data_IF_712856003504
#
_entry.id   IF_712856003504
#
_cell.length_a   1.000
_cell.length_b   1.000
_cell.length_c   1.000
_cell.angle_alpha   90.00
_cell.angle_beta   90.00
_cell.angle_gamma   90.00
#
_symmetry.space_group_name_H-M   'P 1'
#
loop_
_entity.id
_entity.type
_entity.pdbx_description
1 polymer ?
#
# COMPACT_ATOMS: atom_id res chain seq x y z
N UNK A 1 13.94 36.50 74.71
CA UNK A 1 14.20 35.17 74.38
C UNK A 1 13.62 34.03 74.35
N UNK A 2 13.00 34.45 72.91
CA UNK A 2 11.88 33.19 72.26
C UNK A 2 12.43 32.76 70.83
N UNK A 3 12.67 31.73 71.33
CA UNK A 3 13.27 31.10 69.85
C UNK A 3 11.93 30.26 69.14
N UNK A 4 11.93 30.66 67.56
CA UNK A 4 11.21 30.64 66.81
C UNK A 4 12.25 29.13 66.09
N UNK A 5 10.83 28.31 66.39
CA UNK A 5 11.19 26.66 65.14
C UNK A 5 10.34 27.41 64.00
N UNK A 6 10.85 27.06 63.18
CA UNK A 6 10.82 27.11 61.48
C UNK A 6 10.41 25.53 61.17
N UNK A 7 9.17 24.92 60.87
CA UNK A 7 8.93 23.82 60.37
C UNK A 7 9.10 24.26 58.49
N UNK A 8 9.90 23.28 58.01
CA UNK A 8 10.11 22.93 56.71
C UNK A 8 9.17 22.02 56.57
N UNK A 9 8.35 22.41 55.78
CA UNK A 9 7.53 20.98 54.82
C UNK A 9 7.99 20.46 53.78
N UNK A 10 8.58 19.47 53.40
CA UNK A 10 9.30 18.89 52.49
C UNK A 10 7.71 18.55 51.02
N UNK A 11 7.25 19.56 50.17
CA UNK A 11 6.72 18.82 49.36
C UNK A 11 7.22 18.30 48.37
N UNK A 12 7.42 16.67 48.21
CA UNK A 12 7.87 15.66 47.75
C UNK A 12 6.56 15.69 46.14
N UNK A 13 6.96 16.10 44.93
CA UNK A 13 6.31 16.32 43.67
C UNK A 13 6.75 15.29 43.10
N UNK A 14 5.79 14.03 43.13
CA UNK A 14 5.83 13.11 42.13
C UNK A 14 5.59 13.07 40.97
N UNK A 15 6.77 13.33 39.98
CA UNK A 15 6.54 13.72 38.80
C UNK A 15 5.89 12.39 38.07
N UNK A 16 5.01 11.76 37.85
CA UNK A 16 4.56 10.81 36.98
C UNK A 16 5.04 11.02 35.81
N UNK A 17 5.93 10.55 35.13
CA UNK A 17 6.56 10.37 33.55
C UNK A 17 5.50 9.40 33.15
N UNK A 18 4.21 10.04 32.42
CA UNK A 18 3.65 9.38 31.74
C UNK A 18 4.53 9.12 29.96
N UNK A 19 5.16 8.20 30.31
CA UNK A 19 5.86 7.31 28.96
C UNK A 19 4.88 7.18 28.27
N UNK A 20 4.48 8.19 27.34
CA UNK A 20 4.21 8.11 25.97
C UNK A 20 4.92 7.16 24.93
N UNK A 21 4.47 6.02 25.19
CA UNK A 21 4.69 4.66 24.63
C UNK A 21 4.48 5.16 22.67
N UNK A 22 5.44 5.97 22.69
CA UNK A 22 5.65 6.46 20.81
C UNK A 22 6.22 5.04 20.32
N UNK A 23 5.75 4.45 19.56
CA UNK A 23 6.13 2.75 18.72
C UNK A 23 7.58 3.28 18.47
N UNK A 24 7.88 2.89 19.59
CA UNK A 24 9.56 3.54 18.79
C UNK A 24 10.18 2.54 17.92
N UNK A 25 11.04 3.58 17.19
CA UNK A 25 11.60 3.03 16.06
C UNK A 25 13.23 1.75 16.88
N UNK A 26 12.09 0.25 16.71
CA UNK A 26 13.35 -0.39 16.73
C UNK A 26 14.37 -1.20 15.66
N UNK A 27 15.45 -0.31 15.37
CA UNK A 27 16.40 -0.69 14.65
C UNK A 27 16.79 -2.48 14.61
N UNK A 28 16.28 -3.06 16.01
CA UNK A 28 16.31 -4.63 15.64
C UNK A 28 15.90 -5.56 14.63
N UNK A 29 14.55 -4.72 14.19
CA UNK A 29 13.46 -5.40 13.66
C UNK A 29 13.63 -4.46 11.91
N UNK A 30 14.61 -4.12 11.66
CA UNK A 30 14.92 -3.82 10.03
C UNK A 30 15.95 -4.91 9.85
N UNK A 31 16.59 -5.86 10.60
CA UNK A 31 17.29 -7.08 10.23
C UNK A 31 17.13 -8.21 10.66
N UNK A 32 15.90 -8.33 11.04
CA UNK A 32 15.11 -9.46 11.00
C UNK A 32 14.57 -10.07 10.14
N UNK A 33 14.99 -9.88 8.93
CA UNK A 33 14.36 -10.28 7.75
C UNK A 33 15.02 -11.32 6.83
N UNK A 34 15.77 -11.99 7.47
CA UNK A 34 16.76 -13.35 6.74
C UNK A 34 15.81 -14.50 6.97
N UNK A 35 14.38 -14.88 7.05
CA UNK A 35 13.69 -16.19 7.28
C UNK A 35 12.64 -15.82 6.49
N UNK A 36 12.53 -15.77 5.15
CA UNK A 36 11.25 -15.65 4.77
C UNK A 36 10.70 -15.29 3.06
N UNK A 37 11.93 -16.04 2.25
CA UNK A 37 11.92 -15.18 0.87
C UNK A 37 11.09 -16.38 0.21
N UNK A 38 10.87 -17.96 0.62
CA UNK A 38 10.57 -18.78 -0.14
C UNK A 38 8.62 -18.08 -0.50
N UNK A 39 8.17 -17.51 0.54
CA UNK A 39 6.71 -16.91 0.27
C UNK A 39 6.58 -15.74 -0.41
N UNK A 40 7.69 -15.56 -1.03
CA UNK A 40 7.61 -14.44 -1.56
C UNK A 40 7.45 -14.56 -3.30
N UNK A 41 7.18 -13.32 -4.15
CA UNK A 41 6.14 -13.52 -5.42
C UNK A 41 7.96 -14.05 -6.22
N UNK A 42 7.58 -14.98 -7.32
CA UNK A 42 8.85 -15.52 -8.39
C UNK A 42 8.75 -14.01 -8.72
N UNK A 43 10.45 -14.16 -9.10
CA UNK A 43 11.02 -12.70 -9.47
C UNK A 43 12.36 -12.94 -10.51
N UNK A 44 11.93 -12.23 -11.78
CA UNK A 44 12.84 -12.50 -12.87
C UNK A 44 13.21 -11.06 -13.49
N UNK A 45 14.54 -10.22 -14.10
CA UNK A 45 14.67 -9.47 -14.50
C UNK A 45 14.91 -9.57 -16.17
N UNK A 46 13.91 -11.04 -16.56
CA UNK A 46 13.61 -11.21 -17.95
C UNK A 46 13.07 -9.38 -18.84
N UNK A 47 12.40 -9.42 -17.80
CA UNK A 47 11.26 -8.41 -18.52
C UNK A 47 11.23 -7.55 -17.13
N UNK A 48 10.30 -6.49 -17.65
CA UNK A 48 9.78 -5.65 -16.13
C UNK A 48 9.30 -6.42 -15.59
N UNK A 49 9.47 -6.35 -13.84
CA UNK A 49 8.47 -7.13 -13.50
C UNK A 49 7.11 -6.87 -13.57
N UNK A 50 6.42 -7.65 -13.13
CA UNK A 50 4.58 -7.25 -13.32
C UNK A 50 3.64 -7.25 -11.51
N UNK A 51 2.97 -6.72 -11.68
CA UNK A 51 2.20 -6.29 -10.04
C UNK A 51 0.57 -6.62 -11.09
N UNK A 52 -0.37 -7.13 -10.19
CA UNK A 52 -1.70 -6.40 -10.87
C UNK A 52 -2.70 -6.06 -9.37
N UNK A 53 -3.50 -4.73 -9.54
CA UNK A 53 -4.26 -4.53 -8.37
C UNK A 53 -5.31 -4.14 -9.56
N UNK A 54 -6.35 -5.28 -8.72
CA UNK A 54 -7.74 -5.19 -10.09
C UNK A 54 -8.52 -5.27 -8.67
N UNK A 55 -10.08 -4.93 -9.43
CA UNK A 55 -11.37 -5.17 -8.77
C UNK A 55 -12.34 -5.59 -9.74
N UNK A 56 -13.36 -6.79 -10.00
CA UNK A 56 -14.32 -6.57 -10.63
C UNK A 56 -15.75 -6.90 -9.24
N UNK A 57 -16.96 -6.39 -9.74
CA UNK A 57 -17.97 -6.31 -8.90
C UNK A 57 -18.72 -7.72 -9.35
N UNK A 58 -18.83 -8.35 -10.33
CA UNK A 58 -19.09 -9.68 -10.51
C UNK A 58 -18.08 -10.75 -10.56
N UNK A 59 -18.09 -12.07 -10.79
CA UNK A 59 -16.92 -13.01 -11.07
C UNK A 59 -16.30 -12.36 -12.54
N UNK A 60 -14.75 -12.86 -12.48
CA UNK A 60 -14.02 -12.78 -13.61
C UNK A 60 -14.50 -14.11 -14.17
N UNK A 61 -14.29 -13.54 -15.95
CA UNK A 61 -14.17 -14.48 -17.03
C UNK A 61 -13.31 -15.55 -16.74
N UNK A 62 -13.75 -16.71 -17.53
CA UNK A 62 -12.20 -18.13 -17.90
C UNK A 62 -11.01 -16.95 -18.12
N UNK A 63 -11.36 -16.28 -19.50
CA UNK A 63 -10.14 -15.18 -20.15
C UNK A 63 -9.77 -14.00 -19.89
N UNK A 64 -10.34 -13.99 -18.58
CA UNK A 64 -9.63 -12.59 -17.38
C UNK A 64 -8.96 -13.20 -16.65
N UNK A 65 -9.46 -14.74 -16.12
CA UNK A 65 -8.58 -15.51 -15.32
C UNK A 65 -6.93 -15.74 -15.52
N UNK A 66 -6.96 -16.34 -17.05
CA UNK A 66 -6.11 -16.31 -17.75
C UNK A 66 -4.94 -15.79 -17.95
N UNK A 67 -5.86 -14.39 -18.22
CA UNK A 67 -4.63 -13.39 -17.75
C UNK A 67 -4.08 -12.85 -16.70
N UNK A 68 -4.79 -12.37 -15.63
CA UNK A 68 -4.60 -13.07 -13.91
C UNK A 68 -3.69 -14.10 -13.77
N UNK A 69 -3.58 -14.62 -14.06
CA UNK A 69 -2.80 -15.71 -14.26
C UNK A 69 -0.87 -15.41 -14.45
N UNK A 70 -0.84 -14.52 -15.11
CA UNK A 70 0.30 -14.34 -15.50
C UNK A 70 1.22 -13.10 -14.90
N UNK A 71 0.55 -13.00 -13.76
CA UNK A 71 1.12 -11.81 -13.10
C UNK A 71 1.65 -12.59 -11.68
N UNK A 72 3.13 -12.59 -10.97
CA UNK A 72 3.46 -13.28 -9.82
C UNK A 72 3.35 -12.28 -8.89
N UNK A 73 2.49 -11.36 -8.67
CA UNK A 73 1.74 -10.83 -7.48
C UNK A 73 0.20 -10.13 -7.94
N UNK A 74 -0.59 -10.25 -6.90
CA UNK A 74 -2.34 -10.24 -7.70
C UNK A 74 -2.40 -9.55 -6.09
N UNK A 75 -2.93 -8.42 -6.47
CA UNK A 75 -4.19 -8.24 -5.17
C UNK A 75 -5.28 -8.00 -5.51
N UNK A 76 -6.54 -8.41 -4.78
CA UNK A 76 -7.73 -8.51 -5.28
C UNK A 76 -8.57 -7.24 -4.33
N UNK A 77 -8.83 -6.47 -4.98
CA UNK A 77 -8.98 -4.97 -3.83
C UNK A 77 -10.69 -5.25 -3.09
N UNK A 78 -11.45 -4.14 -2.50
CA UNK A 78 -12.35 -4.21 -1.56
C UNK A 78 -13.64 -4.22 -2.14
N UNK A 79 -14.23 -4.41 -3.59
CA UNK A 79 -15.21 -4.53 -4.33
C UNK A 79 -14.88 -5.76 -5.31
N UNK A 80 -13.84 -6.62 -5.21
CA UNK A 80 -14.11 -7.41 -5.66
C UNK A 80 -14.91 -8.68 -5.67
N UNK A 81 -15.54 -9.17 -6.40
CA UNK A 81 -16.70 -9.91 -6.49
C UNK A 81 -18.01 -9.87 -5.46
N UNK A 82 -17.85 -8.61 -4.67
CA UNK A 82 -19.04 -8.49 -4.12
C UNK A 82 -20.94 -8.36 -4.91
N UNK A 83 -20.84 -9.02 -5.92
CA UNK A 83 -21.88 -9.49 -6.66
C UNK A 83 -22.52 -10.63 -6.41
N UNK A 84 -20.88 -11.61 -6.29
CA UNK A 84 -21.28 -13.18 -5.86
C UNK A 84 -21.59 -13.69 -4.56
N UNK A 85 -22.26 -12.34 -3.60
CA UNK A 85 -22.68 -12.77 -2.31
C UNK A 85 -21.62 -11.73 -1.55
N UNK A 86 -20.00 -12.00 -1.58
CA UNK A 86 -19.48 -11.02 -0.15
C UNK A 86 -18.39 -10.86 -1.00
N UNK A 87 -17.36 -9.66 -0.68
CA UNK A 87 -16.74 -9.29 -1.29
C UNK A 87 -15.44 -10.61 -0.68
N UNK A 88 -15.54 -11.18 0.44
CA UNK A 88 -14.84 -12.32 0.88
C UNK A 88 -14.78 -13.70 -0.36
N UNK A 89 -16.30 -14.17 -0.50
CA UNK A 89 -16.39 -14.98 -1.42
C UNK A 89 -16.31 -14.73 -2.69
N UNK A 90 -16.30 -13.82 -3.31
CA UNK A 90 -15.71 -13.24 -4.80
C UNK A 90 -13.73 -13.26 -4.77
N UNK A 91 -13.10 -12.85 -3.40
CA UNK A 91 -12.41 -12.99 -3.83
C UNK A 91 -11.49 -14.14 -3.78
N UNK A 92 -12.24 -15.32 -2.90
CA UNK A 92 -11.60 -16.46 -2.98
C UNK A 92 -12.46 -17.31 -4.62
N UNK A 93 -13.07 -16.77 -4.97
CA UNK A 93 -13.56 -17.87 -6.22
C UNK A 93 -12.63 -17.37 -7.28
N UNK A 94 -12.09 -15.81 -7.07
CA UNK A 94 -11.22 -15.13 -8.26
C UNK A 94 -9.82 -15.87 -7.61
N UNK A 95 -9.28 -15.94 -6.62
CA UNK A 95 -7.55 -16.51 -6.27
C UNK A 95 -7.84 -17.90 -6.49
N UNK A 96 -8.58 -18.56 -6.42
CA UNK A 96 -8.82 -20.75 -6.57
C UNK A 96 -8.80 -20.48 -8.13
N UNK A 97 -9.55 -19.72 -8.84
CA UNK A 97 -9.57 -19.68 -10.41
C UNK A 97 -7.93 -19.16 -11.48
N UNK A 98 -7.21 -17.98 -10.28
CA UNK A 98 -5.78 -18.12 -10.78
C UNK A 98 -5.19 -18.98 -10.56
N UNK A 99 -5.09 -19.22 -9.12
CA UNK A 99 -4.23 -20.77 -8.52
C UNK A 99 -4.07 -22.05 -9.45
N UNK A 100 -5.78 -22.74 -10.19
CA UNK A 100 -5.98 -23.81 -11.18
C UNK A 100 -5.06 -23.47 -11.97
N UNK A 101 -4.76 -21.97 -12.22
CA UNK A 101 -3.66 -22.03 -13.72
C UNK A 101 -2.19 -21.57 -13.68
N UNK A 102 -2.10 -21.07 -12.13
CA UNK A 102 -0.92 -20.60 -11.91
C UNK A 102 -0.82 -20.92 -10.24
N UNK A 103 -0.22 -22.03 -10.04
CA UNK A 103 -0.47 -22.14 -9.00
C UNK A 103 0.75 -21.36 -7.83
N UNK A 104 1.88 -20.75 -8.46
CA UNK A 104 2.96 -20.21 -7.88
C UNK A 104 2.37 -18.57 -7.67
N UNK A 105 1.68 -17.90 -8.46
CA UNK A 105 1.32 -16.75 -8.01
C UNK A 105 0.59 -15.96 -6.82
N UNK A 106 1.34 -15.08 -6.45
CA UNK A 106 0.98 -14.60 -4.79
C UNK A 106 -0.26 -14.08 -4.96
N UNK A 107 -0.81 -14.08 -4.20
CA UNK A 107 -2.67 -13.66 -4.11
C UNK A 107 -2.52 -13.21 -2.86
N UNK A 108 -3.03 -11.42 -3.06
CA UNK A 108 -3.12 -10.95 -1.47
C UNK A 108 -4.63 -10.26 -1.45
N UNK A 109 -5.09 -10.86 0.05
CA UNK A 109 -6.82 -10.06 -0.04
C UNK A 109 -6.21 -8.99 0.20
N UNK A 110 -6.95 -7.48 -0.17
CA UNK A 110 -7.37 -6.65 0.49
C UNK A 110 -7.89 -6.13 1.69
N UNK A 111 -7.54 -5.43 2.62
CA UNK A 111 -8.08 -4.84 3.86
C UNK A 111 -7.47 -3.71 4.59
N UNK A 112 -8.77 -3.17 4.62
CA UNK A 112 -8.57 -1.51 5.11
C UNK A 112 -8.28 -1.70 6.63
N UNK A 113 -7.37 -1.09 7.08
CA UNK A 113 -6.41 -0.54 8.83
C UNK A 113 -7.77 -0.06 9.76
N UNK A 114 -8.68 1.02 8.50
CA UNK A 114 -9.72 2.08 9.70
C UNK A 114 -11.36 2.22 8.42
N UNK A 115 -10.89 1.87 7.64
CA UNK A 115 -12.17 2.00 6.47
C UNK A 115 -13.12 1.32 6.44
N UNK A 116 -14.26 0.34 6.69
CA UNK A 116 -15.29 0.08 6.35
C UNK A 116 -16.15 0.53 4.82
N UNK A 117 -15.51 -0.41 4.38
CA UNK A 117 -16.07 -0.02 2.54
C UNK A 117 -17.53 -0.35 2.33
N UNK A 118 -18.01 -1.32 3.45
CA UNK A 118 -19.16 -2.70 3.21
C UNK A 118 -19.08 -3.29 2.06
N UNK A 119 -19.94 -4.29 1.85
CA UNK A 119 -19.93 -5.66 0.41
C UNK A 119 -19.27 -6.44 1.43
N UNK A 120 -18.47 -6.57 2.68
CA UNK A 120 -17.80 -7.55 3.45
C UNK A 120 -18.78 -8.24 4.62
N UNK A 121 -19.08 -9.73 4.60
CA UNK A 121 -19.24 -10.22 5.07
C UNK A 121 -18.93 -9.54 6.57
N UNK A 122 -17.79 -9.82 7.08
CA UNK A 122 -17.05 -8.98 8.28
C UNK A 122 -17.70 -7.21 8.30
N UNK A 123 -18.24 -6.46 7.48
CA UNK A 123 -18.97 -5.83 8.10
C UNK A 123 -20.34 -5.45 8.62
N UNK A 124 -20.79 -7.04 8.05
CA UNK A 124 -22.06 -7.19 8.77
C UNK A 124 -21.98 -7.76 10.27
N UNK A 125 -20.94 -8.05 10.60
CA UNK A 125 -20.46 -8.55 11.91
C UNK A 125 -19.75 -7.37 12.89
N UNK A 126 -18.64 -6.21 11.98
CA UNK A 126 -18.35 -5.45 12.67
C UNK A 126 -19.72 -4.45 13.27
N UNK A 127 -20.66 -3.83 12.27
CA UNK A 127 -21.93 -3.31 12.98
C UNK A 127 -22.72 -3.90 14.10
N UNK A 128 -22.38 -5.06 14.32
CA UNK A 128 -22.89 -5.69 15.85
C UNK A 128 -22.17 -5.43 17.25
N UNK A 129 -20.93 -4.65 16.91
CA UNK A 129 -19.99 -4.39 17.88
C UNK A 129 -20.48 -3.20 18.18
N UNK A 130 -20.69 -3.03 19.68
CA UNK A 130 -20.84 -1.21 20.36
C UNK A 130 -20.15 -0.67 20.20
N UNK A 131 -19.93 0.44 19.68
CA UNK A 131 -19.12 2.03 19.28
C UNK A 131 -17.69 1.21 18.59
N UNK A 132 -18.12 0.08 17.56
CA UNK A 132 -17.17 0.19 16.77
C UNK A 132 -16.74 1.27 15.88
N UNK A 133 -17.48 2.03 15.77
CA UNK A 133 -17.46 3.16 14.25
C UNK A 133 -16.97 4.52 15.59
N UNK A 134 -15.50 5.40 14.86
CA UNK A 134 -15.03 6.69 15.61
C UNK A 134 -16.05 8.01 15.28
N UNK A 135 -15.96 8.19 16.24
CA UNK A 135 -16.52 9.55 16.60
C UNK A 135 -16.07 10.98 16.77
N UNK A 136 -16.60 11.87 16.14
CA UNK A 136 -16.20 13.60 16.03
C UNK A 136 -16.53 13.74 17.38
N UNK A 137 -15.68 14.69 17.88
CA UNK A 137 -15.79 15.58 19.13
C UNK A 137 -17.53 16.36 19.02
N UNK A 138 -18.09 16.42 18.27
CA UNK A 138 -19.48 16.57 18.20
C UNK A 138 -20.71 15.09 18.33
N UNK A 139 -20.22 14.29 18.11
CA UNK A 139 -20.98 12.77 17.97
C UNK A 139 -20.79 12.51 17.19
N UNK A 140 -20.96 12.84 15.67
CA UNK A 140 -21.25 12.74 14.49
C UNK A 140 -20.11 11.72 14.47
N UNK A 141 -20.52 10.28 13.08
CA UNK A 141 -19.52 10.13 12.61
C UNK A 141 -18.94 10.26 11.54
N UNK A 142 -17.89 10.21 10.91
CA UNK A 142 -16.87 10.32 10.36
C UNK A 142 -16.85 9.91 9.10
N UNK A 143 -16.96 10.03 7.84
CA UNK A 143 -16.94 9.33 7.00
C UNK A 143 -16.21 9.74 5.93
N UNK A 144 -15.75 8.85 4.98
CA UNK A 144 -14.60 9.30 3.73
C UNK A 144 -16.03 9.55 2.19
N UNK A 145 -16.35 9.31 2.48
CA UNK A 145 -17.90 9.33 1.03
C UNK A 145 -19.35 9.50 2.22
N UNK A 146 -20.16 9.63 1.41
CA UNK A 146 -21.74 9.59 1.52
C UNK A 146 -21.71 9.00 3.25
N UNK A 147 -21.42 7.63 3.18
CA UNK A 147 -21.62 6.94 3.93
C UNK A 147 -21.00 5.58 4.29
N UNK A 148 -20.01 5.64 4.03
CA UNK A 148 -18.41 5.11 4.69
C UNK A 148 -18.03 5.46 5.36
N UNK A 149 -17.55 5.03 6.60
CA UNK A 149 -17.68 5.06 7.88
C UNK A 149 -16.05 4.70 8.53
N UNK A 150 -15.22 5.35 9.25
CA UNK A 150 -14.05 4.39 9.81
C UNK A 150 -14.67 3.85 11.04
N UNK A 151 -14.18 2.29 11.37
CA UNK A 151 -14.52 1.82 12.35
C UNK A 151 -13.15 2.58 13.44
N UNK A 152 -13.10 1.84 14.78
CA UNK A 152 -11.95 2.33 15.94
C UNK A 152 -11.55 0.94 16.41
N UNK A 153 -10.02 0.94 15.59
CA UNK A 153 -9.22 0.02 16.28
C UNK A 153 -8.57 0.07 17.37
N UNK A 154 -8.76 1.14 18.13
CA UNK A 154 -8.75 1.80 19.50
C UNK A 154 -9.37 1.10 20.44
N UNK A 155 -10.09 -0.09 20.06
CA UNK A 155 -11.48 -0.93 20.67
C UNK A 155 -10.55 -2.23 19.99
N UNK A 156 -10.29 -2.77 21.90
CA UNK A 156 -9.59 -4.08 21.33
C UNK A 156 -10.18 -5.35 20.91
N UNK A 157 -12.24 -4.83 20.82
CA UNK A 157 -13.42 -6.03 20.11
C UNK A 157 -13.12 -5.32 18.68
N UNK A 158 -12.91 -4.41 18.29
CA UNK A 158 -12.85 -4.01 16.99
C UNK A 158 -11.14 -4.83 16.37
N UNK A 159 -10.19 -4.45 17.09
CA UNK A 159 -8.94 -5.18 16.79
C UNK A 159 -9.24 -7.07 16.45
N UNK A 160 -9.85 -7.61 17.71
CA UNK A 160 -10.31 -8.86 17.53
C UNK A 160 -11.38 -9.09 16.51
N UNK A 161 -12.21 -8.56 15.79
CA UNK A 161 -12.87 -8.47 14.70
C UNK A 161 -12.16 -8.46 13.48
N UNK A 162 -10.98 -7.53 13.20
CA UNK A 162 -10.09 -7.19 12.36
C UNK A 162 -8.93 -8.77 11.78
N UNK A 163 -8.62 -8.99 13.30
CA UNK A 163 -7.80 -10.11 13.26
C UNK A 163 -8.27 -11.59 12.71
N UNK A 164 -9.72 -11.83 13.12
CA UNK A 164 -10.82 -12.73 13.04
C UNK A 164 -11.04 -12.84 11.43
N UNK A 165 -11.10 -11.86 10.72
CA UNK A 165 -11.97 -11.54 9.02
C UNK A 165 -10.39 -11.47 8.28
N UNK A 166 -8.92 -11.76 9.24
CA UNK A 166 -7.93 -11.13 8.17
C UNK A 166 -7.49 -12.91 8.39
N UNK A 167 -7.48 -13.94 9.27
CA UNK A 167 -7.55 -15.12 9.57
C UNK A 167 -8.10 -15.90 8.62
N UNK A 168 -9.66 -15.71 8.73
CA UNK A 168 -10.53 -16.37 8.02
C UNK A 168 -10.17 -16.44 6.56
N UNK A 169 -9.59 -15.49 6.03
CA UNK A 169 -9.08 -16.00 4.61
C UNK A 169 -8.30 -15.84 4.33
N UNK A 170 -6.94 -15.75 5.44
CA UNK A 170 -5.65 -16.47 5.23
C UNK A 170 -5.68 -18.06 5.42
N UNK A 171 -6.80 -18.66 6.09
CA UNK A 171 -6.68 -20.05 6.37
C UNK A 171 -7.08 -20.66 4.59
N UNK A 172 -7.37 -19.89 3.75
CA UNK A 172 -7.62 -20.18 2.56
C UNK A 172 -6.63 -20.72 1.97
N UNK A 173 -6.23 -22.02 1.09
CA UNK A 173 -4.73 -22.00 0.44
C UNK A 173 -4.18 -21.21 -0.93
N UNK A 174 -5.56 -20.12 -1.13
CA UNK A 174 -5.54 -19.59 -2.61
C UNK A 174 -5.36 -18.27 -2.30
N UNK A 175 -5.45 -18.14 -0.95
CA UNK A 175 -4.19 -16.54 -0.34
C UNK A 175 -3.29 -16.83 0.20
N UNK A 176 -2.34 -16.35 -0.55
CA UNK A 176 -1.13 -15.97 -0.15
C UNK A 176 -0.47 -15.12 1.15
N UNK A 177 -1.33 -13.94 1.27
CA UNK A 177 -1.31 -12.88 2.08
C UNK A 177 -2.44 -11.87 2.08
N UNK A 178 -2.05 -10.95 2.68
CA UNK A 178 -3.00 -9.38 2.77
C UNK A 178 -2.42 -7.89 2.19
N UNK A 179 -2.82 -7.29 1.70
CA UNK A 179 -2.62 -6.00 1.70
C UNK A 179 -3.39 -4.70 2.37
N UNK A 180 -2.52 -3.59 3.13
CA UNK A 180 -2.94 -3.07 4.69
C UNK A 180 -3.01 -2.54 4.07
N UNK A 181 -4.31 -0.97 4.01
CA UNK A 181 -4.26 -0.35 3.29
C UNK A 181 -5.11 1.03 4.55
N UNK A 182 -4.76 2.32 4.02
CA UNK A 182 -5.11 3.41 4.86
C UNK A 182 -4.28 3.95 5.62
N UNK A 183 -3.49 3.01 6.24
CA UNK A 183 -2.09 3.60 7.33
C UNK A 183 -1.58 4.62 7.16
N UNK A 184 -1.67 5.56 6.69
CA UNK A 184 -1.18 6.78 6.44
C UNK A 184 -2.34 8.02 6.73
N UNK A 185 -3.36 7.41 7.10
CA UNK A 185 -4.72 7.83 7.83
C UNK A 185 -4.67 8.36 9.04
N UNK A 186 -4.18 7.04 9.75
CA UNK A 186 -3.84 6.83 11.22
C UNK A 186 -2.71 7.74 11.20
N UNK A 187 -1.47 7.88 11.02
CA UNK A 187 0.07 8.05 10.91
C UNK A 187 -0.47 9.89 11.07
N UNK A 188 -0.99 10.41 10.07
CA UNK A 188 -0.69 11.74 9.40
C UNK A 188 -2.11 12.86 10.35
N UNK A 189 -1.22 13.35 11.52
CA UNK A 189 -2.45 13.84 12.90
C UNK A 189 -3.64 14.58 12.04
N UNK A 190 -3.10 15.31 10.81
CA UNK A 190 -3.82 16.55 9.74
C UNK A 190 -5.32 15.71 9.31
N UNK A 191 -5.27 14.39 9.71
CA UNK A 191 -6.52 13.33 8.78
C UNK A 191 -7.50 13.06 9.89
N UNK A 192 -7.46 12.88 10.99
CA UNK A 192 -8.03 12.53 11.98
C UNK A 192 -8.88 13.59 12.63
N UNK A 193 -7.74 14.43 13.19
CA UNK A 193 -7.87 15.47 13.87
C UNK A 193 -8.18 16.45 13.89
N UNK A 194 -8.08 16.96 12.47
CA UNK A 194 -7.92 18.23 11.99
C UNK A 194 -9.45 18.23 10.48
N UNK A 195 -9.27 17.20 9.93
CA UNK A 195 -10.18 16.72 8.81
C UNK A 195 -11.96 16.27 9.62
N UNK A 196 -11.33 15.23 10.50
CA UNK A 196 -12.45 14.32 10.43
C UNK A 196 -12.88 14.76 12.17
N UNK A 197 -12.12 15.93 12.82
CA UNK A 197 -12.22 16.37 14.15
C UNK A 197 -12.64 15.44 15.34
N UNK A 198 -11.86 13.98 15.35
CA UNK A 198 -11.65 13.49 16.19
C UNK A 198 -11.16 14.05 17.31
N UNK A 199 -11.72 13.44 18.97
CA UNK A 199 -10.73 14.18 19.98
C UNK A 199 -9.81 13.67 19.99
N UNK A 200 -8.89 14.10 20.60
CA UNK A 200 -7.18 14.03 21.21
C UNK A 200 -7.03 12.85 21.99
N UNK A 201 -8.08 12.58 22.42
CA UNK A 201 -7.84 10.97 23.33
C UNK A 201 -8.26 9.98 22.41
N UNK A 202 -9.17 10.21 21.91
CA UNK A 202 -10.09 9.06 20.98
C UNK A 202 -8.79 8.89 19.83
N UNK A 203 -8.24 9.99 19.90
CA UNK A 203 -7.26 9.85 18.30
C UNK A 203 -5.78 9.64 19.02
N UNK A 204 -5.32 9.43 20.06
CA UNK A 204 -4.16 9.05 20.97
C UNK A 204 -4.68 7.46 21.33
N UNK A 205 -5.70 7.12 21.21
CA UNK A 205 -6.25 5.57 21.66
C UNK A 205 -6.41 4.92 20.12
N UNK A 206 -6.41 5.36 19.13
CA UNK A 206 -6.59 5.15 17.51
C UNK A 206 -5.21 4.68 17.35
N UNK A 207 -4.54 5.52 17.49
CA UNK A 207 -2.68 5.21 17.25
C UNK A 207 -2.04 3.81 18.20
N UNK A 208 -2.48 4.14 19.04
CA UNK A 208 -1.87 2.96 20.13
C UNK A 208 -2.62 1.56 20.06
N UNK A 209 -3.79 1.54 19.64
CA UNK A 209 -4.44 0.49 18.71
C UNK A 209 -4.19 0.03 17.64
N UNK A 210 -3.71 1.44 16.56
CA UNK A 210 -3.29 0.70 15.41
C UNK A 210 -1.30 0.02 15.97
N UNK A 211 -0.67 0.67 16.59
CA UNK A 211 0.42 0.04 16.67
C UNK A 211 0.04 -1.36 17.27
N UNK A 212 -0.63 -1.68 18.59
CA UNK A 212 -1.16 -3.26 19.25
C UNK A 212 -1.59 -4.24 17.48
N UNK A 213 -2.47 -3.27 16.63
CA UNK A 213 -2.59 -4.43 15.93
C UNK A 213 -1.36 -4.89 14.63
N UNK A 214 -0.61 -4.13 14.53
CA UNK A 214 0.79 -4.15 13.85
C UNK A 214 1.17 -5.47 14.58
N UNK A 215 1.52 -5.22 15.95
CA UNK A 215 2.00 -5.95 16.86
C UNK A 215 1.61 -7.57 16.82
N UNK A 216 0.03 -7.66 16.68
CA UNK A 216 -0.67 -8.82 16.55
C UNK A 216 -0.95 -9.36 15.11
N UNK A 217 -0.58 -8.33 13.89
CA UNK A 217 -0.34 -9.15 12.05
C UNK A 217 0.92 -9.66 12.19
N UNK A 218 1.70 -8.95 12.93
CA UNK A 218 3.25 -9.43 12.58
C UNK A 218 3.78 -10.59 13.20
N UNK A 219 3.23 -11.31 15.05
CA UNK A 219 3.13 -12.58 15.16
C UNK A 219 2.62 -13.20 14.81
N UNK A 220 1.55 -13.17 14.02
CA UNK A 220 0.48 -14.12 14.04
C UNK A 220 0.69 -14.62 12.55
N UNK A 221 0.55 -13.53 11.47
CA UNK A 221 0.32 -13.68 10.27
C UNK A 221 1.67 -14.04 9.10
N UNK A 222 2.61 -12.65 9.80
CA UNK A 222 3.78 -12.57 8.94
C UNK A 222 4.75 -13.75 8.97
N UNK A 223 5.10 -14.79 9.70
CA UNK A 223 5.79 -16.12 9.54
C UNK A 223 5.74 -16.82 7.72
N UNK A 224 4.18 -17.46 8.00
CA UNK A 224 3.63 -17.93 6.85
C UNK A 224 2.95 -16.85 5.89
N UNK A 225 2.78 -15.96 5.86
CA UNK A 225 1.86 -14.73 4.61
C UNK A 225 2.89 -13.57 4.51
N UNK A 226 2.60 -13.26 3.47
CA UNK A 226 3.23 -11.96 2.68
C UNK A 226 2.13 -10.91 3.08
N UNK A 227 2.52 -9.90 3.70
CA UNK A 227 1.97 -8.76 4.44
C UNK A 227 2.58 -7.55 4.19
N UNK A 228 2.18 -6.77 3.24
CA UNK A 228 2.17 -5.15 2.35
C UNK A 228 1.21 -4.34 2.96
N UNK A 229 1.67 -3.61 2.98
CA UNK A 229 1.24 -2.59 3.34
C UNK A 229 0.92 -1.21 2.77
N UNK A 230 -0.07 -0.57 2.48
CA UNK A 230 0.58 1.01 1.87
C UNK A 230 0.84 1.91 2.64
N UNK A 231 2.46 2.10 2.79
CA UNK A 231 2.85 2.94 4.12
C UNK A 231 4.02 3.78 3.88
N UNK A 232 5.10 3.31 2.52
CA UNK A 232 5.81 4.19 2.23
C UNK A 232 5.54 5.52 1.29
N UNK A 233 5.34 6.35 1.59
CA UNK A 233 4.89 7.99 1.92
C UNK A 233 6.04 8.98 2.26
N UNK A 234 6.47 9.90 0.90
CA UNK A 234 7.27 10.49 0.94
C UNK A 234 6.93 12.42 2.44
N UNK A 235 6.00 12.30 2.52
CA UNK A 235 5.11 13.13 3.56
C UNK A 235 5.46 13.13 5.24
N UNK A 236 6.23 11.55 5.03
CA UNK A 236 5.88 11.04 6.57
C UNK A 236 7.44 11.40 6.83
N UNK A 237 7.66 11.21 8.01
CA UNK A 237 9.36 12.12 8.64
C UNK A 237 10.55 11.01 8.33
N UNK A 238 9.99 10.08 8.18
CA UNK A 238 10.99 8.63 7.89
C UNK A 238 10.44 8.20 6.50
N UNK A 239 10.03 8.89 5.70
CA UNK A 239 9.15 7.97 4.48
C UNK A 239 8.25 6.64 4.89
N UNK A 240 7.76 6.19 6.19
CA UNK A 240 7.53 5.40 6.58
C UNK A 240 8.57 3.66 6.62
N UNK A 241 9.38 3.99 6.64
CA UNK A 241 10.39 3.09 7.26
C UNK A 241 10.71 2.46 8.18
N UNK A 242 10.26 3.28 9.31
CA UNK A 242 10.17 3.19 10.95
C UNK A 242 9.17 1.86 10.90
N UNK A 243 7.95 1.75 9.94
CA UNK A 243 7.32 0.72 10.18
C UNK A 243 7.16 -0.71 9.44
N UNK A 244 8.67 -0.45 8.21
CA UNK A 244 8.92 -2.09 7.62
C UNK A 244 9.09 -2.76 8.21
N UNK A 245 9.37 -3.29 9.86
CA UNK A 245 9.90 -4.31 10.76
C UNK A 245 8.53 -5.03 10.88
N UNK A 246 7.60 -4.88 10.62
CA UNK A 246 6.15 -5.30 10.52
C UNK A 246 5.50 -5.59 9.74
N UNK A 247 5.89 -5.75 8.26
CA UNK A 247 5.79 -5.89 6.96
C UNK A 247 6.72 -5.92 6.00
N UNK A 248 6.45 -7.27 5.03
CA UNK A 248 7.59 -7.66 4.14
C UNK A 248 7.48 -6.85 2.73
N UNK A 249 6.65 -5.61 2.96
CA UNK A 249 6.83 -4.82 2.01
C UNK A 249 6.12 -3.29 1.92
N UNK A 250 5.84 -2.76 1.08
CA UNK A 250 5.02 -1.81 0.60
C UNK A 250 4.18 -1.62 -0.56
N UNK A 251 3.36 -1.84 -1.01
CA UNK A 251 2.49 -1.07 -1.89
C UNK A 251 2.39 0.26 -1.94
N UNK A 252 2.82 0.91 -3.40
CA UNK A 252 3.12 2.38 -3.11
C UNK A 252 1.73 2.99 -4.19
N UNK A 253 0.87 4.18 -3.81
CA UNK A 253 -0.17 4.45 -4.48
C UNK A 253 0.41 6.22 -4.25
N UNK A 254 -0.16 6.87 -5.46
CA UNK A 254 -0.31 8.39 -5.51
C UNK A 254 1.04 8.98 -5.27
N UNK A 255 1.94 7.76 -5.75
CA UNK A 255 3.73 8.44 -5.35
C UNK A 255 4.05 9.71 -5.99
N UNK A 256 3.29 10.42 -6.70
CA UNK A 256 3.91 11.92 -7.41
C UNK A 256 2.72 12.40 -6.74
N UNK A 257 2.18 12.28 -5.69
CA UNK A 257 1.26 13.65 -5.10
C UNK A 257 1.87 14.00 -4.02
N UNK A 258 2.49 15.44 -4.32
CA UNK A 258 3.22 16.05 -3.40
C UNK A 258 2.08 16.84 -2.42
N UNK A 259 2.44 17.08 -1.13
CA UNK A 259 1.77 17.61 -0.17
C UNK A 259 2.53 18.81 0.68
N UNK A 260 1.79 19.98 1.61
CA UNK A 260 3.06 20.80 2.56
C UNK A 260 3.70 21.57 2.26
N UNK A 261 3.60 22.05 0.96
CA UNK A 261 4.65 23.03 0.11
C UNK A 261 5.51 23.09 -0.27
N UNK A 262 6.01 21.56 -0.17
CA UNK A 262 7.49 20.68 -0.72
C UNK A 262 7.16 20.73 -2.48
N UNK A 263 7.95 21.24 -3.24
CA UNK A 263 7.89 21.30 -4.70
C UNK A 263 7.83 19.65 -4.99
N UNK A 264 7.22 19.32 -6.22
CA UNK A 264 6.87 18.05 -6.31
C UNK A 264 8.30 17.34 -7.18
N UNK A 265 9.36 18.15 -7.27
CA UNK A 265 10.52 17.27 -7.42
C UNK A 265 11.29 17.09 -6.26
N UNK A 266 11.46 17.78 -5.63
CA UNK A 266 11.85 17.79 -4.20
C UNK A 266 10.65 16.21 -3.49
N UNK A 267 10.00 16.14 -3.41
CA UNK A 267 8.59 15.14 -3.21
C UNK A 267 9.13 13.83 -3.48
N UNK A 268 9.34 13.61 -5.04
CA UNK A 268 9.43 12.87 -5.95
C UNK A 268 11.23 12.21 -5.48
N UNK A 269 11.82 13.09 -5.38
CA UNK A 269 13.19 12.79 -4.83
C UNK A 269 13.17 12.12 -3.51
N UNK A 270 12.71 12.64 -2.54
CA UNK A 270 12.90 11.86 -1.42
C UNK A 270 11.82 10.70 -1.29
N UNK A 271 11.07 10.31 -2.26
CA UNK A 271 10.46 9.14 -2.25
C UNK A 271 11.24 8.34 -2.90
N UNK A 272 12.12 8.66 -3.94
CA UNK A 272 12.84 7.64 -5.02
C UNK A 272 14.05 7.35 -3.50
N UNK A 273 14.75 8.23 -3.25
CA UNK A 273 15.72 7.62 -1.89
C UNK A 273 14.98 6.62 -0.52
N UNK A 274 13.77 6.72 -0.54
CA UNK A 274 12.79 6.00 0.48
C UNK A 274 12.55 4.41 0.19
N UNK A 275 12.27 4.66 -1.20
CA UNK A 275 11.89 3.60 -2.09
C UNK A 275 13.06 2.33 -2.45
N UNK A 276 14.30 2.98 -2.31
CA UNK A 276 15.13 2.46 -3.13
C UNK A 276 15.74 2.15 -1.50
N UNK A 277 15.77 2.55 -0.28
CA UNK A 277 15.60 2.25 1.10
C UNK A 277 15.28 0.83 1.39
N UNK A 278 13.82 0.98 1.03
CA UNK A 278 12.83 -0.09 1.50
C UNK A 278 13.54 -1.69 0.73
N UNK A 279 13.89 -0.86 -1.10
CA UNK A 279 13.50 -1.80 -1.89
C UNK A 279 15.77 -3.01 -1.81
N UNK A 280 16.33 -2.05 -1.39
CA UNK A 280 17.27 -2.58 -0.83
C UNK A 280 17.43 -3.79 0.49
N UNK A 281 16.84 -3.43 1.50
CA UNK A 281 16.37 -4.51 2.39
C UNK A 281 15.39 -5.63 2.20
N UNK A 282 15.64 -5.82 1.04
CA UNK A 282 14.59 -7.03 0.26
C UNK A 282 13.15 -7.07 0.61
N UNK A 283 12.75 -5.66 0.58
CA UNK A 283 11.50 -5.52 0.98
C UNK A 283 10.99 -5.75 -0.40
N UNK A 284 9.70 -6.22 -0.61
CA UNK A 284 8.46 -6.46 -1.52
C UNK A 284 7.82 -5.05 -2.15
N UNK A 285 8.01 -4.57 -3.22
CA UNK A 285 8.11 -3.24 -3.61
C UNK A 285 6.83 -3.35 -4.70
N UNK A 286 5.56 -2.86 -4.26
CA UNK A 286 4.39 -2.71 -5.65
C UNK A 286 4.21 -1.73 -5.60
N UNK A 287 5.04 -1.13 -6.69
CA UNK A 287 4.55 0.49 -7.22
C UNK A 287 3.53 0.36 -8.63
N UNK A 288 2.43 1.34 -7.99
CA UNK A 288 1.48 1.86 -8.60
C UNK A 288 1.81 3.25 -9.53
N UNK A 289 1.67 3.28 -10.38
CA UNK A 289 1.96 5.20 -11.10
C UNK A 289 0.70 4.83 -12.31
N UNK A 290 0.31 6.68 -12.27
CA UNK A 290 -0.97 6.51 -12.74
C UNK A 290 -0.60 7.23 -14.23
N UNK A 291 -1.21 6.77 -15.22
CA UNK A 291 -0.97 6.78 -16.77
C UNK A 291 -2.84 7.13 -17.50
N UNK A 292 -3.52 7.86 -16.58
CA UNK A 292 -5.19 7.76 -16.40
C UNK A 292 -5.27 9.34 -17.42
N UNK A 293 -4.14 10.18 -16.51
CA UNK A 293 -4.54 11.63 -17.63
C UNK A 293 -3.75 11.71 -18.84
N UNK A 294 -2.94 10.81 -19.13
CA UNK A 294 -2.54 10.96 -20.99
C UNK A 294 -3.22 10.06 -21.55
N UNK A 295 -3.89 9.03 -20.97
CA UNK A 295 -4.88 8.21 -22.13
C UNK A 295 -6.00 9.10 -22.29
N UNK A 296 -6.34 10.37 -21.74
CA UNK A 296 -7.68 11.06 -21.75
C UNK A 296 -7.10 12.41 -22.97
N UNK A 297 -5.96 12.71 -23.12
CA UNK A 297 -5.43 13.75 -24.17
C UNK A 297 -5.50 12.96 -25.52
N UNK A 298 -5.09 11.72 -25.24
CA UNK A 298 -5.06 11.13 -26.48
C UNK A 298 -6.19 10.73 -27.07
N UNK A 299 -6.52 10.21 -28.61
CA UNK A 299 -7.60 9.41 -29.47
C UNK A 299 -8.36 8.55 -29.02
N UNK A 300 -8.28 7.84 -27.24
CA UNK A 300 -9.40 7.01 -27.07
C UNK A 300 -8.71 6.02 -26.50
N UNK A 301 -7.32 5.40 -26.33
CA UNK A 301 -7.12 4.73 -25.94
C UNK A 301 -6.22 3.33 -26.53
N UNK A 302 -6.37 4.28 -27.78
CA UNK A 302 -4.84 3.54 -28.82
C UNK A 302 -3.78 3.73 -28.55
N UNK A 303 -2.95 2.68 -27.88
CA UNK A 303 -1.36 2.95 -27.34
C UNK A 303 -0.83 3.78 -28.50
N UNK A 304 -0.71 2.72 -29.55
CA UNK A 304 -0.16 3.07 -30.69
C UNK A 304 0.00 4.50 -31.33
N UNK A 305 -0.82 5.22 -31.39
CA UNK A 305 -1.57 6.54 -32.14
C UNK A 305 -1.02 7.59 -30.68
N UNK A 306 -1.23 7.33 -29.32
CA UNK A 306 -1.11 7.78 -28.63
C UNK A 306 0.34 8.59 -27.77
N UNK A 307 0.80 9.57 -28.37
CA UNK A 307 2.29 10.26 -27.97
C UNK A 307 2.43 10.37 -25.97
N UNK A 308 1.22 11.46 -25.90
CA UNK A 308 1.15 11.50 -24.47
C UNK A 308 1.21 10.35 -23.68
N UNK A 309 0.90 9.35 -23.59
CA UNK A 309 0.73 8.00 -23.11
C UNK A 309 1.82 7.10 -23.37
N UNK A 310 2.54 7.35 -24.54
CA UNK A 310 4.02 6.69 -24.43
C UNK A 310 4.90 7.37 -23.89
N UNK A 311 4.82 9.27 -24.11
CA UNK A 311 5.55 9.44 -23.10
C UNK A 311 5.40 9.15 -21.52
N UNK A 312 4.08 9.44 -20.69
CA UNK A 312 3.78 9.02 -19.65
C UNK A 312 4.23 7.59 -19.28
N UNK A 313 3.73 6.51 -20.26
CA UNK A 313 4.54 5.20 -19.85
C UNK A 313 5.55 5.13 -19.51
N UNK A 314 6.67 5.57 -20.26
CA UNK A 314 8.12 5.93 -20.32
C UNK A 314 8.19 6.21 -19.01
N UNK A 315 8.24 7.39 -18.31
CA UNK A 315 8.62 8.35 -17.19
C UNK A 315 8.04 7.47 -16.26
N UNK A 316 6.77 6.74 -16.06
CA UNK A 316 6.40 5.86 -15.09
C UNK A 316 7.28 4.66 -14.92
N UNK A 317 7.72 3.93 -16.12
CA UNK A 317 8.32 3.05 -15.86
C UNK A 317 9.53 3.07 -15.63
N UNK A 318 10.48 4.57 -16.22
CA UNK A 318 11.92 4.75 -15.69
C UNK A 318 12.18 5.06 -14.27
N UNK A 319 10.96 5.97 -13.94
CA UNK A 319 11.02 6.27 -12.34
C UNK A 319 10.90 5.08 -11.30
N UNK A 320 9.85 4.06 -12.06
CA UNK A 320 10.56 2.07 -11.55
C UNK A 320 11.54 1.89 -11.29
N UNK A 321 11.98 1.84 -12.83
CA UNK A 321 13.44 1.10 -13.01
C UNK A 321 14.65 1.97 -12.29
N UNK A 322 14.54 2.93 -11.86
CA UNK A 322 15.32 3.83 -10.89
C UNK A 322 15.34 3.36 -9.46
N UNK A 323 14.03 2.78 -9.40
CA UNK A 323 13.94 2.27 -8.03
C UNK A 323 13.70 1.08 -7.74
N UNK A 324 13.47 0.15 -8.75
CA UNK A 324 13.69 -1.80 -8.34
C UNK A 324 14.85 -2.04 -8.19
N UNK A 325 14.69 -2.78 -7.10
CA UNK A 325 15.97 -4.05 -7.06
C UNK A 325 14.97 -5.43 -6.81
N UNK A 326 15.29 -6.42 -6.16
CA UNK A 326 15.31 -7.37 -6.33
C UNK A 326 13.08 -7.97 -5.61
N UNK A 327 12.67 -8.35 -5.87
CA UNK A 327 11.31 -8.48 -5.74
C UNK A 327 10.31 -6.83 -5.89
N UNK A 328 10.89 -6.10 -6.83
CA UNK A 328 9.82 -5.11 -7.20
C UNK A 328 9.39 -5.22 -8.08
N UNK A 329 8.24 -4.70 -8.30
CA UNK A 329 6.96 -5.14 -9.18
C UNK A 329 5.96 -3.63 -9.81
N UNK A 330 5.81 -3.43 -10.93
CA UNK A 330 5.13 -2.78 -11.38
C UNK A 330 3.77 -2.90 -12.30
N UNK A 331 2.85 -1.65 -11.57
CA UNK A 331 1.63 -1.55 -12.23
C UNK A 331 1.31 -0.06 -12.65
N UNK A 332 1.81 0.32 -14.02
CA UNK A 332 0.78 1.53 -14.83
C UNK A 332 -0.36 1.56 -14.67
N UNK A 333 -0.79 2.03 -13.71
CA UNK A 333 -2.85 2.07 -13.39
C UNK A 333 -3.35 3.39 -14.08
N UNK A 334 -4.16 2.84 -15.24
CA UNK A 334 -5.37 3.64 -15.36
C UNK A 334 -6.53 3.98 -14.65
N UNK A 335 -6.86 3.14 -14.05
CA UNK A 335 -7.82 2.21 -13.09
C UNK A 335 -7.99 0.79 -12.41
N UNK A 336 -7.90 0.80 -11.36
CA UNK A 336 -8.10 -0.77 -10.63
C UNK A 336 -9.24 -1.73 -10.57
N UNK A 337 -10.87 -0.87 -11.31
CA UNK A 337 -11.71 -1.26 -11.49
C UNK A 337 -12.30 -1.79 -12.34
N UNK A 338 -12.04 -2.78 -13.15
CA UNK A 338 -12.54 -3.75 -14.66
C UNK A 338 -13.55 -2.92 -15.08
N UNK A 339 -14.91 -3.00 -14.84
CA UNK A 339 -16.32 -2.72 -14.78
C UNK A 339 -16.86 -1.08 -13.80
N UNK A 340 -16.97 -0.69 -14.10
CA UNK A 340 -17.79 0.66 -13.48
C UNK A 340 -19.17 0.49 -13.68
N UNK A 341 -19.63 1.30 -12.61
CA UNK A 341 -21.49 0.67 -11.98
C UNK A 341 -22.07 1.60 -13.51
N UNK A 342 -21.82 2.32 -14.86
CA UNK A 342 -22.80 2.27 -15.96
C UNK A 342 -21.63 1.53 -17.23
N UNK A 343 -21.21 0.00 -16.34
CA UNK A 343 -20.97 -0.85 -17.65
C UNK A 343 -19.34 -0.46 -18.41
N UNK A 344 -19.01 0.42 -18.20
CA UNK A 344 -17.48 1.12 -18.83
C UNK A 344 -16.60 0.90 -18.18
N UNK A 345 -15.50 0.53 -18.51
CA UNK A 345 -13.88 0.11 -17.91
C UNK A 345 -13.73 0.86 -17.56
N UNK A 346 -13.55 1.07 -16.19
CA UNK A 346 -12.28 2.33 -15.46
C UNK A 346 -11.07 2.19 -15.62
N UNK A 347 -10.53 0.90 -16.03
CA UNK A 347 -9.39 0.36 -16.65
C UNK A 347 -9.31 -0.11 -18.00
N UNK A 348 -8.82 1.17 -18.94
CA UNK A 348 -9.40 1.08 -20.52
C UNK A 348 -8.04 0.14 -20.84
N UNK A 349 -7.26 0.07 -20.33
CA UNK A 349 -5.83 -1.32 -20.56
C UNK A 349 -6.31 -1.82 -20.49
N UNK A 350 -7.30 -2.98 -19.60
CA UNK A 350 -7.22 -3.99 -18.96
C UNK A 350 -7.62 -5.08 -20.12
N UNK A 351 -6.69 -5.88 -19.61
CA UNK A 351 -5.97 -6.95 -20.64
C UNK A 351 -5.37 -6.75 -21.89
N UNK A 352 -4.44 -5.74 -21.68
CA UNK A 352 -3.52 -5.15 -22.86
C UNK A 352 -2.17 -5.18 -22.09
N UNK A 353 -1.53 -5.74 -22.92
CA UNK A 353 0.02 -5.74 -22.10
C UNK A 353 1.20 -4.89 -22.94
N UNK A 354 1.27 -4.04 -22.57
CA UNK A 354 1.82 -2.51 -23.24
C UNK A 354 3.20 -3.12 -23.84
N UNK A 355 3.98 -2.50 -24.86
CA UNK A 355 4.80 -2.79 -25.51
C UNK A 355 6.57 -3.19 -24.61
N UNK A 356 6.40 -1.94 -23.77
CA UNK A 356 7.33 -1.75 -23.04
C UNK A 356 7.77 -3.57 -22.14
N UNK A 357 6.73 -4.49 -21.64
CA UNK A 357 6.70 -5.35 -21.06
C UNK A 357 7.07 -6.33 -21.76
N UNK A 358 6.97 -6.70 -23.00
CA UNK A 358 7.49 -7.37 -23.95
C UNK A 358 9.17 -7.29 -24.41
N UNK A 359 9.81 -6.30 -23.83
CA UNK A 359 11.25 -5.96 -23.99
C UNK A 359 11.68 -6.60 -22.98
N UNK A 360 13.06 -6.98 -22.87
CA UNK A 360 14.05 -8.24 -22.13
C UNK A 360 14.57 -6.74 -21.72
N UNK A 361 14.57 -7.10 -20.57
CA UNK A 361 15.19 -5.96 -19.84
C UNK A 361 16.41 -6.57 -19.09
N UNK A 362 16.74 -7.73 -18.80
CA UNK A 362 17.88 -8.28 -17.97
C UNK A 362 18.40 -7.71 -16.53
N UNK A 363 19.59 -8.23 -15.90
CA UNK A 363 19.54 -7.60 -14.44
C UNK A 363 20.18 -6.28 -14.64
N UNK A 364 19.98 -5.49 -13.64
CA UNK A 364 20.49 -4.23 -13.46
C UNK A 364 22.26 -4.09 -13.33
N UNK A 365 22.94 -3.74 -14.09
CA UNK A 365 24.53 -3.75 -13.88
C UNK A 365 25.06 -2.40 -12.68
N UNK A 366 24.31 -1.95 -11.82
CA UNK A 366 24.76 -1.05 -10.64
C UNK A 366 23.24 -0.48 -9.94
N UNK A 367 23.66 0.09 -9.04
CA UNK A 367 22.59 1.37 -8.54
C UNK A 367 22.92 2.25 -9.10
N UNK A 368 21.30 3.05 -9.32
CA UNK A 368 21.07 4.21 -10.15
C UNK A 368 22.25 5.49 -9.77
N UNK A 369 22.39 6.58 -10.45
CA UNK A 369 23.21 7.13 -10.40
C UNK A 369 21.99 8.83 -10.48
N UNK A 370 22.38 9.68 -9.70
CA UNK A 370 21.82 11.20 -9.32
C UNK A 370 22.37 12.18 -9.58
N UNK A 371 22.27 12.98 -10.01
CA UNK A 371 22.60 14.09 -10.70
C UNK A 371 21.83 15.34 -10.63
N UNK A 372 21.26 16.05 -9.75
CA UNK A 372 20.42 17.21 -9.17
C UNK A 372 19.05 15.75 -9.15
N UNK A 373 18.34 16.34 -10.41
CA UNK A 373 16.64 15.51 -10.66
C UNK A 373 16.56 14.48 -11.43
N UNK A 374 18.32 14.70 -12.05
CA UNK A 374 18.21 13.44 -13.02
C UNK A 374 19.32 12.38 -12.62
N UNK A 375 17.88 11.20 -12.74
CA UNK A 375 18.44 9.77 -12.51
C UNK A 375 18.72 8.65 -13.59
N UNK A 376 20.23 7.87 -13.97
CA UNK A 376 20.40 6.96 -14.54
C UNK A 376 20.50 5.77 -14.23
N UNK A 377 20.33 4.62 -15.13
CA UNK A 377 20.58 3.36 -14.54
C UNK A 377 20.93 2.45 -15.54
N UNK A 378 21.76 1.61 -15.67
CA UNK A 378 22.08 1.00 -16.82
C UNK A 378 21.62 -0.34 -16.12
N UNK A 379 20.93 -1.55 -17.37
CA UNK A 379 20.49 -2.99 -17.19
C UNK A 379 21.22 -3.28 -18.74
N UNK A 380 20.94 -4.86 -18.28
CA UNK A 380 21.43 -5.83 -19.26
C UNK A 380 21.20 -5.18 -21.03
N UNK A 381 19.23 -4.88 -20.67
CA UNK A 381 19.50 -4.59 -22.19
C UNK A 381 18.66 -3.16 -22.28
N UNK A 382 18.91 -2.47 -21.16
CA UNK A 382 18.23 -1.32 -20.99
C UNK A 382 18.81 -0.25 -21.04
N UNK A 383 19.50 1.36 -20.83
CA UNK A 383 19.56 2.05 -20.64
C UNK A 383 18.42 2.98 -20.47
N UNK A 384 18.53 3.65 -18.54
CA UNK A 384 17.47 4.67 -17.85
C UNK A 384 18.01 5.59 -17.86
N UNK A 385 17.11 6.85 -18.72
CA UNK A 385 17.20 8.10 -17.98
C UNK A 385 16.05 8.86 -17.80
N UNK A 386 16.03 9.42 -16.34
CA UNK A 386 14.73 10.02 -15.77
C UNK A 386 15.27 12.03 -15.30
N UNK A 387 14.30 12.30 -15.96
CA UNK A 387 14.34 13.37 -15.30
C UNK A 387 13.07 13.83 -14.52
N UNK A 388 13.31 13.90 -13.30
CA UNK A 388 11.80 14.10 -12.79
C UNK A 388 11.30 15.66 -12.49
N UNK A 389 12.43 17.10 -12.50
CA UNK A 389 11.65 18.18 -12.74
C UNK A 389 11.05 18.11 -14.18
N UNK A 390 11.12 17.72 -15.34
CA UNK A 390 10.67 17.61 -16.49
C UNK A 390 9.30 16.78 -16.72
N UNK A 391 9.64 15.52 -15.80
CA UNK A 391 8.32 14.32 -16.06
C UNK A 391 8.77 13.96 -17.07
N UNK A 392 10.35 13.75 -17.54
CA UNK A 392 10.58 12.89 -18.60
C UNK A 392 11.88 11.47 -18.45
N UNK A 393 11.16 10.58 -18.69
CA UNK A 393 12.10 9.46 -18.68
C UNK A 393 11.84 9.21 -20.40
N UNK A 394 13.13 8.41 -20.34
CA UNK A 394 13.71 7.49 -21.65
C UNK A 394 14.37 6.01 -20.82
N UNK A 395 13.67 5.22 -22.21
CA UNK A 395 13.98 3.74 -22.31
C UNK A 395 14.83 3.50 -23.56
N UNK A 396 16.43 2.75 -23.16
CA UNK A 396 16.81 3.08 -24.94
C UNK A 396 17.41 1.45 -24.29
N UNK A 397 16.46 0.63 -25.59
CA UNK A 397 16.71 -1.01 -25.65
C UNK A 397 17.84 -0.86 -26.50
N UNK A 398 18.59 -2.48 -26.13
CA UNK A 398 19.39 -2.66 -26.95
C UNK A 398 18.73 -4.34 -27.17
#
# INVERSE_FOLDING_TARGET
MNLHLFFKALVTVALLASSSACVGYDASKLNAGSGGYDKYPEFSWDHIPRYMHVWKRAAFTEEELDYLAQFPLITFEKATGVQVGSVQQGTLKAARGVKTRNPDAKILYYKNIVIDWGGSAASKELKTIEGAYLQSKDGSYPTVSRTTQFFDIGLPKVRAWWMKDARRMLDDPSIDGILIDANIKVLVDGFFLRQKKVGDEEYQRLKDGYGQLLTQIDAEFRADNIVLANIIRARLEHGGLNYLGYFDGSYLEAFEHNVGGVSRPDYIAKGIETVQAAARQGKIVAFTLGIKEALNQGNGGDFDSNEALHARVNYTAALFLIVAEKYSYFFPVDGMGVVTKGGKLANRLWMQTLPIFKKRLGAPKGPATKDGYIYTREFEHCSVWLDVENEVGTLTWR
#
